data_IF_499356856490
#
_entry.id   IF_499356856490
#
_cell.length_a   1.000
_cell.length_b   1.000
_cell.length_c   1.000
_cell.angle_alpha   90.00
_cell.angle_beta   90.00
_cell.angle_gamma   90.00
#
_symmetry.space_group_name_H-M   'P 1'
#
loop_
_entity.id
_entity.type
_entity.pdbx_description
1 polymer ?
#
# COMPACT_ATOMS: atom_id res chain seq x y z
N UNK A 1 89.95 -6.84 -14.89
CA UNK A 1 88.90 -5.76 -15.57
C UNK A 1 87.65 -6.60 -14.82
N UNK A 2 86.84 -5.83 -14.02
CA UNK A 2 85.65 -5.99 -13.63
C UNK A 2 84.96 -5.08 -14.00
N UNK A 3 83.70 -5.83 -14.89
CA UNK A 3 82.42 -5.00 -15.21
C UNK A 3 81.21 -4.81 -14.39
N UNK A 4 81.29 -3.47 -14.08
CA UNK A 4 80.24 -3.26 -12.69
C UNK A 4 78.95 -3.04 -13.83
N UNK A 5 77.55 -3.95 -13.17
CA UNK A 5 76.48 -3.85 -13.75
C UNK A 5 75.95 -3.21 -12.93
N UNK A 6 74.75 -1.63 -12.99
CA UNK A 6 74.25 -0.81 -12.35
C UNK A 6 72.89 -1.57 -12.87
N UNK A 7 71.88 -2.00 -11.64
CA UNK A 7 70.55 -2.22 -11.62
C UNK A 7 70.04 -1.35 -11.38
N UNK A 8 69.08 -0.67 -12.79
CA UNK A 8 68.18 0.18 -11.60
C UNK A 8 66.65 -0.10 -11.18
N UNK A 9 66.79 0.14 -10.31
CA UNK A 9 65.80 -0.47 -9.28
C UNK A 9 64.07 1.05 -9.92
N UNK A 10 63.37 0.90 -11.18
CA UNK A 10 62.07 1.55 -11.04
C UNK A 10 61.43 1.05 -9.32
N UNK A 11 61.22 2.38 -9.05
CA UNK A 11 60.17 2.24 -7.59
C UNK A 11 58.67 2.65 -8.71
N UNK A 12 57.37 1.44 -9.20
CA UNK A 12 56.45 1.80 -9.75
C UNK A 12 55.35 2.66 -8.22
N UNK A 13 55.35 3.96 -8.45
CA UNK A 13 54.77 4.23 -7.10
C UNK A 13 52.79 3.96 -7.56
N UNK A 14 52.38 2.89 -7.46
CA UNK A 14 50.94 2.72 -7.64
C UNK A 14 50.40 4.33 -7.01
N UNK A 15 49.72 4.85 -7.64
CA UNK A 15 48.32 5.78 -6.74
C UNK A 15 47.84 4.57 -7.17
N UNK A 16 47.28 4.16 -5.52
CA UNK A 16 45.89 3.89 -4.91
C UNK A 16 44.90 4.63 -5.06
N UNK A 17 43.90 5.52 -6.08
CA UNK A 17 43.12 5.94 -6.03
C UNK A 17 42.41 5.68 -5.13
N UNK A 18 42.34 5.38 -3.53
CA UNK A 18 41.13 5.17 -2.67
C UNK A 18 40.03 5.80 -3.32
N UNK A 19 38.97 4.79 -3.97
CA UNK A 19 37.73 5.10 -4.19
C UNK A 19 36.89 5.57 -2.58
N UNK A 20 37.06 6.66 -2.01
CA UNK A 20 35.94 7.24 -1.46
C UNK A 20 34.92 6.99 -1.89
N UNK A 21 34.04 5.95 -0.63
CA UNK A 21 32.86 5.84 -0.68
C UNK A 21 31.60 7.17 -0.72
N UNK A 22 31.18 7.33 -1.64
CA UNK A 22 30.68 8.89 -1.35
C UNK A 22 30.44 9.09 0.17
N UNK A 23 30.58 9.76 0.90
CA UNK A 23 30.07 10.53 1.83
C UNK A 23 28.29 10.48 2.23
N UNK A 24 27.25 10.15 2.98
CA UNK A 24 26.37 10.37 2.77
C UNK A 24 25.80 11.45 3.09
N UNK A 25 25.17 12.09 2.22
CA UNK A 25 24.29 13.99 2.83
C UNK A 25 23.82 13.47 4.23
N UNK A 26 24.23 14.74 4.44
CA UNK A 26 23.26 15.14 6.19
C UNK A 26 21.64 14.59 6.31
N UNK A 27 20.96 15.23 7.38
CA UNK A 27 19.88 14.84 7.42
C UNK A 27 19.61 15.90 6.91
N UNK A 28 17.94 15.44 6.04
CA UNK A 28 17.09 16.45 5.78
C UNK A 28 15.93 16.40 6.81
N UNK A 29 15.06 18.05 7.01
CA UNK A 29 13.92 18.34 7.60
C UNK A 29 12.68 18.45 7.01
N UNK A 30 11.96 17.51 6.91
CA UNK A 30 10.35 18.46 6.08
C UNK A 30 10.08 19.52 6.37
N UNK A 31 10.36 19.97 7.59
CA UNK A 31 9.61 21.39 7.96
C UNK A 31 10.78 22.47 6.77
N UNK A 32 11.43 21.88 7.02
CA UNK A 32 12.70 23.23 5.64
C UNK A 32 11.96 23.45 4.04
N UNK A 33 11.04 22.46 4.05
CA UNK A 33 9.84 22.43 2.56
C UNK A 33 8.43 23.06 3.04
N UNK A 34 7.98 23.09 4.69
CA UNK A 34 6.32 23.35 4.63
C UNK A 34 6.11 24.55 5.28
N UNK A 35 5.75 25.09 4.18
CA UNK A 35 5.54 26.81 3.86
C UNK A 35 4.83 27.39 5.43
N UNK A 36 3.94 26.27 5.37
CA UNK A 36 3.61 26.35 6.67
C UNK A 36 2.22 25.45 7.60
N UNK A 37 2.21 25.29 8.48
CA UNK A 37 1.48 24.00 9.08
C UNK A 37 0.18 24.13 9.63
N UNK A 38 -0.04 24.58 8.87
CA UNK A 38 -1.81 24.95 9.34
C UNK A 38 -2.24 23.20 8.85
N UNK A 39 -3.20 22.95 9.70
CA UNK A 39 -3.75 21.79 9.62
C UNK A 39 -4.51 21.40 8.56
N UNK A 40 -4.92 22.21 7.25
CA UNK A 40 -5.64 22.38 6.17
C UNK A 40 -4.75 22.15 5.18
N UNK A 41 -2.84 22.29 5.49
CA UNK A 41 -2.33 22.36 3.82
C UNK A 41 -1.89 21.01 3.81
N UNK A 42 -2.10 20.66 2.28
CA UNK A 42 -1.16 19.61 1.89
C UNK A 42 0.20 19.63 1.75
N UNK A 43 0.63 18.37 2.86
CA UNK A 43 2.54 18.45 2.59
C UNK A 43 2.23 17.72 1.79
N UNK A 44 1.96 17.11 0.46
CA UNK A 44 2.31 16.38 -0.70
C UNK A 44 3.20 17.44 -1.71
N UNK A 45 3.48 18.50 -1.75
CA UNK A 45 4.33 18.92 -2.41
C UNK A 45 5.33 19.51 -1.91
N UNK A 46 5.19 19.64 0.00
CA UNK A 46 6.82 19.63 0.70
C UNK A 46 7.28 18.20 0.34
N UNK A 47 6.84 17.16 0.71
CA UNK A 47 7.33 15.64 0.95
C UNK A 47 7.94 15.11 -0.55
N UNK A 48 7.31 15.76 -1.86
CA UNK A 48 8.05 15.85 -3.03
C UNK A 48 9.14 16.40 -3.32
N UNK A 49 9.20 17.84 -2.95
CA UNK A 49 10.25 18.95 -2.47
C UNK A 49 12.00 18.18 -2.21
N UNK A 50 11.30 17.52 -1.09
CA UNK A 50 12.24 17.32 0.21
C UNK A 50 12.78 15.72 -0.11
N UNK A 51 12.12 14.81 -0.93
CA UNK A 51 12.44 13.67 -1.76
C UNK A 51 13.69 14.41 -2.63
N UNK A 52 13.35 14.85 -3.40
CA UNK A 52 14.08 15.52 -4.66
C UNK A 52 15.25 16.00 -4.36
N UNK A 53 15.69 16.75 -3.11
CA UNK A 53 16.25 17.29 -3.10
C UNK A 53 17.21 16.18 -2.07
N UNK A 54 16.57 15.08 -0.78
CA UNK A 54 17.67 14.38 -0.68
C UNK A 54 17.97 12.91 -1.53
N UNK A 55 17.37 13.28 -2.91
CA UNK A 55 18.11 12.23 -4.25
C UNK A 55 19.26 12.83 -4.53
N UNK A 56 18.88 14.09 -4.68
CA UNK A 56 20.69 14.84 -5.38
C UNK A 56 21.66 15.23 -4.18
N UNK A 57 21.38 15.21 -3.21
CA UNK A 57 22.60 15.38 -2.54
C UNK A 57 22.72 14.00 -1.19
N UNK A 58 22.26 12.93 -2.00
CA UNK A 58 22.25 11.54 -1.14
C UNK A 58 22.15 11.99 0.02
N UNK A 59 21.09 12.24 0.62
CA UNK A 59 20.45 12.35 2.18
C UNK A 59 20.75 11.40 2.86
N UNK A 60 21.19 10.83 4.31
CA UNK A 60 21.02 9.56 4.84
C UNK A 60 19.64 9.71 5.30
N UNK A 61 19.11 10.74 5.78
CA UNK A 61 17.89 10.74 6.17
C UNK A 61 16.66 12.08 6.00
N UNK A 62 15.33 11.07 6.13
CA UNK A 62 14.66 12.71 5.64
C UNK A 62 13.62 12.64 7.20
N UNK A 63 14.02 13.82 8.12
CA UNK A 63 12.87 13.36 9.15
C UNK A 63 11.75 14.19 9.19
N UNK A 64 10.49 13.69 9.58
CA UNK A 64 9.58 14.19 9.45
C UNK A 64 9.19 14.91 10.93
N UNK A 65 8.20 15.60 10.96
CA UNK A 65 8.13 17.15 11.75
C UNK A 65 7.30 16.39 13.09
N UNK A 66 6.88 15.27 13.05
CA UNK A 66 5.85 14.80 14.25
C UNK A 66 4.42 15.75 14.14
N UNK A 67 3.78 15.12 15.03
CA UNK A 67 2.13 16.13 14.86
C UNK A 67 1.68 14.98 13.50
N UNK A 68 0.48 15.44 13.08
CA UNK A 68 -0.32 15.34 12.15
C UNK A 68 0.04 15.90 10.75
N UNK A 69 0.66 15.21 10.16
CA UNK A 69 0.58 15.59 8.55
C UNK A 69 -0.69 15.32 7.31
N UNK A 70 -1.37 15.89 6.98
CA UNK A 70 -2.27 16.16 5.83
C UNK A 70 -1.84 15.57 4.63
N UNK A 71 -2.07 14.75 3.88
CA UNK A 71 -1.74 14.55 2.37
C UNK A 71 -2.89 14.07 1.58
N UNK A 72 -3.39 15.01 0.06
CA UNK A 72 -4.44 15.41 -0.92
C UNK A 72 -3.80 14.18 -1.91
N UNK A 73 -4.86 13.77 -2.78
CA UNK A 73 -4.71 13.08 -4.13
C UNK A 73 -3.41 14.22 -5.10
N UNK A 74 -4.22 15.56 -5.35
CA UNK A 74 -4.18 16.43 -6.30
C UNK A 74 -2.83 16.71 -6.96
N UNK A 75 -2.37 16.82 -5.78
CA UNK A 75 -0.99 17.27 -6.12
C UNK A 75 0.28 16.32 -5.84
N UNK A 76 -0.13 14.47 -5.56
CA UNK A 76 0.60 13.64 -5.32
C UNK A 76 1.33 13.19 -6.51
N UNK A 77 2.27 12.48 -6.80
CA UNK A 77 3.05 12.26 -7.93
C UNK A 77 2.29 11.01 -8.63
N UNK A 78 2.03 10.92 -10.06
CA UNK A 78 1.27 9.94 -10.54
C UNK A 78 2.20 9.48 -11.83
N UNK A 79 1.72 8.20 -11.42
CA UNK A 79 2.18 6.77 -11.99
C UNK A 79 1.59 5.96 -11.92
N UNK A 80 1.57 5.07 -13.94
CA UNK A 80 1.04 4.37 -13.87
C UNK A 80 1.72 2.60 -13.03
N UNK A 81 1.00 2.20 -12.64
CA UNK A 81 1.30 0.36 -11.35
C UNK A 81 0.90 -0.44 -11.77
N UNK A 82 1.50 -1.75 -11.97
CA UNK A 82 1.41 -2.74 -11.88
C UNK A 82 1.94 -3.56 -10.72
N UNK A 83 0.91 -3.81 -9.23
CA UNK A 83 0.95 -4.13 -8.42
C UNK A 83 0.44 -5.41 -8.02
N UNK A 84 1.35 -7.05 -7.70
CA UNK A 84 0.86 -8.09 -7.93
C UNK A 84 -0.43 -8.44 -7.04
N UNK A 85 -1.40 -8.88 -7.29
CA UNK A 85 -2.52 -8.90 -6.25
C UNK A 85 -3.22 -7.96 -6.27
N UNK A 86 -2.76 -6.60 -6.51
CA UNK A 86 -3.49 -5.12 -6.84
C UNK A 86 -4.04 -4.76 -7.78
N UNK A 87 -5.16 -3.71 -8.11
CA UNK A 87 -5.62 -3.32 -9.05
C UNK A 87 -4.44 -2.54 -9.92
N UNK A 88 -4.10 -3.24 -11.08
CA UNK A 88 -3.11 -1.95 -11.55
C UNK A 88 -4.09 -0.50 -12.11
N UNK A 89 -3.64 0.49 -12.73
CA UNK A 89 -3.63 1.53 -12.88
C UNK A 89 -2.70 2.89 -12.50
N UNK A 90 -3.14 3.62 -12.37
CA UNK A 90 -3.20 5.30 -12.21
C UNK A 90 -2.93 5.35 -10.60
N UNK A 91 -1.61 5.46 -10.35
CA UNK A 91 -1.46 5.44 -8.78
C UNK A 91 -1.30 7.22 -8.13
N UNK A 92 -1.85 7.68 -7.37
CA UNK A 92 -1.16 8.93 -6.94
C UNK A 92 -0.46 8.48 -5.79
N UNK A 93 0.96 8.92 -5.62
CA UNK A 93 1.30 8.44 -4.41
C UNK A 93 2.21 9.40 -3.41
N UNK A 94 2.20 9.78 -2.50
CA UNK A 94 2.83 10.84 -1.61
C UNK A 94 4.17 10.35 -1.52
N UNK A 95 4.76 9.24 -0.71
CA UNK A 95 6.34 9.20 -0.96
C UNK A 95 6.61 7.79 -2.00
N UNK A 96 7.26 8.69 -3.05
CA UNK A 96 7.83 7.77 -4.21
C UNK A 96 9.21 8.14 -3.90
N UNK A 97 9.92 6.99 -3.89
CA UNK A 97 10.94 6.50 -3.35
C UNK A 97 11.43 5.77 -4.78
N UNK A 98 12.09 6.23 -5.66
CA UNK A 98 13.07 5.08 -7.16
C UNK A 98 14.59 5.55 -6.51
N UNK A 99 14.87 4.29 -6.93
CA UNK A 99 16.39 4.52 -7.19
C UNK A 99 17.03 4.79 -5.77
N UNK A 100 16.51 5.22 -4.56
CA UNK A 100 17.32 6.01 -3.74
C UNK A 100 18.19 4.31 -3.15
N UNK A 101 19.15 4.63 -2.35
CA UNK A 101 20.33 4.01 -1.35
C UNK A 101 20.57 4.23 -0.14
N UNK A 102 21.19 3.20 0.80
CA UNK A 102 21.50 3.82 2.09
C UNK A 102 20.54 5.03 2.87
N UNK A 103 19.34 5.12 2.64
CA UNK A 103 18.05 6.07 3.34
C UNK A 103 17.10 5.81 4.56
N UNK A 104 16.95 6.64 5.06
CA UNK A 104 15.70 6.33 6.08
C UNK A 104 14.76 7.43 6.08
N UNK A 105 13.78 7.56 6.43
CA UNK A 105 12.32 8.34 6.43
C UNK A 105 12.16 7.75 8.00
N UNK A 106 12.60 8.97 8.70
CA UNK A 106 12.47 8.69 9.99
C UNK A 106 11.27 10.04 10.33
N UNK A 107 9.94 8.75 11.01
CA UNK A 107 8.77 9.46 10.84
C UNK A 107 8.79 10.40 12.38
N UNK A 108 9.26 10.62 13.80
CA UNK A 108 9.26 11.20 14.79
C UNK A 108 7.77 11.25 15.35
N UNK A 109 7.30 9.71 15.09
CA UNK A 109 5.98 9.80 15.82
C UNK A 109 4.83 10.49 14.67
N UNK A 110 5.31 11.01 13.54
CA UNK A 110 4.36 11.56 12.48
C UNK A 110 3.07 10.67 12.31
N UNK A 111 2.16 11.47 12.73
CA UNK A 111 0.55 10.72 11.82
C UNK A 111 0.37 11.41 10.33
N UNK A 112 0.31 10.54 9.54
CA UNK A 112 0.32 10.58 7.86
C UNK A 112 -1.24 10.08 7.51
N UNK A 113 -1.98 11.99 7.45
CA UNK A 113 -3.36 11.05 7.37
C UNK A 113 -3.67 11.77 5.90
N UNK A 114 -4.34 10.44 5.44
CA UNK A 114 -4.59 10.65 3.97
C UNK A 114 -5.75 10.94 3.67
N UNK A 115 -6.36 11.45 2.18
CA UNK A 115 -7.70 11.73 1.81
C UNK A 115 -7.64 11.40 0.51
N UNK A 116 -8.97 10.63 0.35
CA UNK A 116 -8.80 10.42 -0.79
C UNK A 116 -8.38 9.32 -1.17
N UNK A 117 -8.02 8.78 -2.91
CA UNK A 117 -7.43 7.91 -3.60
C UNK A 117 -5.56 8.19 -3.42
N UNK A 118 -4.93 7.96 -2.44
CA UNK A 118 -4.00 8.33 -2.22
C UNK A 118 -2.87 7.02 -1.88
N UNK A 119 -1.84 6.39 -2.52
CA UNK A 119 -1.14 5.47 -1.89
C UNK A 119 0.16 6.17 -1.07
N UNK A 120 0.36 6.01 0.05
CA UNK A 120 1.56 6.66 1.02
C UNK A 120 2.49 6.32 0.40
N UNK A 121 2.91 4.78 0.62
CA UNK A 121 4.51 4.89 -0.14
C UNK A 121 4.81 3.92 -0.99
N UNK A 122 5.78 4.46 -2.06
CA UNK A 122 5.93 3.54 -2.94
C UNK A 122 7.67 3.39 -3.31
N UNK A 123 8.34 2.15 -3.03
CA UNK A 123 10.23 1.49 -3.24
C UNK A 123 10.16 1.04 -4.06
N UNK A 124 10.97 1.78 -5.55
CA UNK A 124 11.27 1.25 -6.67
C UNK A 124 12.58 1.02 -6.77
N UNK A 125 13.02 0.30 -7.24
CA UNK A 125 14.37 -0.19 -7.34
C UNK A 125 15.63 0.50 -6.27
N UNK A 126 15.01 -0.02 -5.18
CA UNK A 126 15.71 0.85 -3.51
C UNK A 126 16.79 -0.13 -3.28
N UNK A 127 17.94 0.42 -2.40
CA UNK A 127 18.58 -0.70 -1.54
C UNK A 127 18.72 0.16 -0.24
N UNK A 128 18.89 -1.03 1.26
CA UNK A 128 18.77 0.09 2.28
C UNK A 128 18.13 0.78 2.74
N UNK A 129 16.85 0.50 2.32
CA UNK A 129 15.79 1.79 2.84
C UNK A 129 15.08 1.17 4.64
N UNK A 130 14.96 2.38 4.43
CA UNK A 130 14.64 2.20 6.27
C UNK A 130 13.03 3.33 6.44
N UNK A 131 11.84 2.50 6.75
CA UNK A 131 10.83 3.47 7.12
C UNK A 131 10.64 3.79 8.41
N UNK A 132 10.60 4.54 9.29
CA UNK A 132 10.13 4.24 10.77
C UNK A 132 9.47 5.24 11.59
N UNK A 133 9.10 4.75 12.88
CA UNK A 133 8.38 5.76 13.72
C UNK A 133 7.22 6.77 12.89
N UNK A 134 6.27 5.86 12.56
CA UNK A 134 5.02 6.74 12.39
C UNK A 134 3.49 6.04 12.03
N UNK A 135 2.69 6.49 11.94
CA UNK A 135 1.21 6.30 11.71
C UNK A 135 0.76 6.38 10.68
N UNK A 136 -0.01 5.94 9.91
CA UNK A 136 -0.30 5.78 8.47
C UNK A 136 -2.05 5.33 8.95
N UNK A 137 -3.24 6.38 8.49
CA UNK A 137 -5.09 6.33 8.43
C UNK A 137 -4.84 7.83 7.48
N UNK A 138 -6.61 7.40 7.24
CA UNK A 138 -7.18 7.86 6.23
C UNK A 138 -8.40 8.57 6.83
N UNK A 139 -8.65 9.67 6.05
CA UNK A 139 -10.34 10.49 7.40
C UNK A 139 -11.00 9.87 6.29
N UNK A 140 -11.61 9.04 5.74
CA UNK A 140 -12.60 7.86 5.47
C UNK A 140 -11.86 6.87 4.89
N UNK A 141 -12.03 6.06 5.29
CA UNK A 141 -12.02 4.43 4.97
C UNK A 141 -12.41 4.18 3.60
N UNK A 142 -11.95 3.27 2.57
CA UNK A 142 -12.14 2.57 1.28
C UNK A 142 -13.46 2.09 1.84
N UNK A 143 -13.52 1.08 2.31
CA UNK A 143 -14.55 0.42 3.28
C UNK A 143 -15.85 1.29 3.58
N UNK A 144 -16.76 1.01 3.80
CA UNK A 144 -18.08 1.71 4.46
C UNK A 144 -18.83 0.75 5.52
N UNK A 145 -19.43 1.18 6.81
CA UNK A 145 -19.66 0.06 7.48
C UNK A 145 -21.37 1.01 8.22
N UNK A 146 -22.32 0.60 8.57
CA UNK A 146 -23.66 0.68 8.67
C UNK A 146 -24.15 -0.28 9.77
N UNK A 147 -24.39 0.21 10.82
CA UNK A 147 -25.52 -0.63 11.70
C UNK A 147 -26.88 -1.53 11.59
N UNK A 148 -27.06 -2.29 11.51
CA UNK A 148 -28.46 -2.92 11.18
C UNK A 148 -29.12 -2.27 12.57
N UNK A 149 -30.68 -1.95 11.79
CA UNK A 149 -31.30 -1.28 12.53
C UNK A 149 -32.28 -1.87 12.78
N UNK A 150 -32.98 -2.24 11.52
CA UNK A 150 -34.05 -3.62 11.63
C UNK A 150 -33.58 -4.89 10.32
N UNK A 151 -34.29 -5.85 10.19
CA UNK A 151 -33.85 -6.96 9.52
C UNK A 151 -35.21 -7.56 9.23
N UNK A 152 -35.18 -8.18 7.90
CA UNK A 152 -36.75 -8.90 7.62
C UNK A 152 -36.24 -9.73 6.23
N UNK A 153 -36.86 -10.42 5.59
CA UNK A 153 -37.29 -11.64 4.91
C UNK A 153 -36.57 -10.69 3.62
N UNK A 154 -34.83 -10.59 3.06
CA UNK A 154 -34.63 -9.69 2.42
C UNK A 154 -34.26 -8.37 1.94
N UNK A 155 -34.17 -8.22 3.31
CA UNK A 155 -34.16 -6.82 3.51
C UNK A 155 -33.15 -6.46 4.60
N UNK A 156 -32.40 -5.28 4.72
CA UNK A 156 -31.40 -5.06 6.32
C UNK A 156 -32.04 -3.30 6.09
N UNK A 157 -32.54 -2.50 7.34
CA UNK A 157 -32.05 -0.94 7.46
C UNK A 157 -31.18 -0.82 8.15
N UNK A 158 -30.46 0.03 7.59
CA UNK A 158 -28.86 0.49 8.02
C UNK A 158 -28.60 2.13 7.98
N UNK A 159 -28.22 2.23 9.27
CA UNK A 159 -27.66 3.20 9.55
C UNK A 159 -26.55 3.76 9.31
N UNK A 160 -25.88 4.93 8.22
CA UNK A 160 -24.56 5.03 8.30
C UNK A 160 -24.41 6.27 9.60
N UNK A 161 -22.97 6.23 9.60
CA UNK A 161 -22.28 7.55 9.92
C UNK A 161 -21.98 8.15 9.05
N UNK A 162 -21.87 9.74 9.17
CA UNK A 162 -21.95 10.87 8.51
C UNK A 162 -20.43 10.95 7.43
N UNK A 163 -19.48 10.00 7.69
CA UNK A 163 -18.69 10.03 7.05
C UNK A 163 -18.46 9.02 5.96
N UNK A 164 -19.78 8.49 5.96
CA UNK A 164 -20.11 7.32 4.79
C UNK A 164 -21.59 7.89 4.05
N UNK A 165 -21.08 8.66 3.41
CA UNK A 165 -21.96 9.40 2.91
C UNK A 165 -23.06 9.00 1.20
N UNK A 166 -24.13 8.68 2.24
CA UNK A 166 -24.90 7.58 0.86
C UNK A 166 -25.95 8.37 0.04
N UNK A 167 -25.67 8.12 -1.66
CA UNK A 167 -26.44 8.02 -2.57
C UNK A 167 -27.39 7.28 -3.11
N UNK A 168 -28.44 6.83 -3.76
CA UNK A 168 -28.82 6.19 -4.76
C UNK A 168 -29.01 6.93 -6.04
N UNK A 169 -28.29 5.82 -6.99
CA UNK A 169 -28.13 6.26 -8.35
C UNK A 169 -29.18 4.81 -9.09
N UNK A 170 -29.77 5.19 -9.64
CA UNK A 170 -30.35 4.26 -10.53
C UNK A 170 -31.25 3.02 -9.77
N UNK A 171 -32.21 3.14 -8.37
CA UNK A 171 -32.32 2.80 -7.67
C UNK A 171 -31.14 1.95 -7.10
N UNK A 172 -30.08 1.93 -6.92
CA UNK A 172 -28.97 1.47 -6.10
C UNK A 172 -28.12 2.23 -5.54
N UNK A 173 -27.51 1.75 -4.21
CA UNK A 173 -26.59 2.45 -3.08
C UNK A 173 -25.03 2.81 -3.62
N UNK A 174 -24.99 3.77 -3.49
CA UNK A 174 -23.66 4.30 -3.93
C UNK A 174 -23.00 5.09 -2.44
N UNK A 175 -21.53 4.92 -1.99
CA UNK A 175 -21.26 5.77 -1.17
C UNK A 175 -19.79 6.68 -1.91
N UNK A 176 -20.37 8.28 -1.09
CA UNK A 176 -18.96 8.94 -1.41
C UNK A 176 -18.31 9.44 -0.46
N UNK A 177 -17.81 10.39 -0.19
CA UNK A 177 -16.83 11.31 0.53
C UNK A 177 -17.75 12.65 0.39
N UNK A 178 -16.89 13.37 1.09
CA UNK A 178 -17.44 15.11 1.29
C UNK A 178 -17.24 16.03 -0.23
N UNK A 179 -15.87 15.58 -0.81
CA UNK A 179 -16.07 15.88 -2.39
C UNK A 179 -16.53 15.25 -3.76
N UNK A 180 -17.26 14.45 -3.51
CA UNK A 180 -18.24 13.51 -4.28
C UNK A 180 -17.64 12.59 -4.99
N UNK A 181 -16.39 11.68 -4.37
CA UNK A 181 -15.72 10.65 -4.91
C UNK A 181 -16.69 9.62 -4.54
N UNK A 182 -16.29 8.78 -5.94
CA UNK A 182 -17.03 7.43 -5.59
C UNK A 182 -16.45 6.12 -5.06
N UNK A 183 -16.45 5.84 -3.70
CA UNK A 183 -16.11 4.70 -2.80
C UNK A 183 -16.76 3.09 -3.48
N UNK A 184 -16.35 2.25 -4.46
CA UNK A 184 -17.07 1.41 -4.67
C UNK A 184 -16.47 0.33 -3.72
N UNK A 185 -17.96 -0.93 -3.53
CA UNK A 185 -17.99 -1.93 -2.79
C UNK A 185 -18.18 -2.64 -4.14
N UNK A 186 -17.94 -4.09 -3.54
CA UNK A 186 -18.32 -5.52 -4.15
C UNK A 186 -18.76 -6.84 -3.35
N UNK A 187 -18.53 -6.88 -1.79
CA UNK A 187 -18.76 -7.41 -1.12
C UNK A 187 -19.61 -6.92 0.41
N UNK A 188 -20.42 -7.33 0.76
CA UNK A 188 -20.73 -7.53 2.37
C UNK A 188 -20.41 -8.68 3.39
N UNK A 189 -20.03 -8.15 4.56
CA UNK A 189 -19.74 -8.79 5.66
C UNK A 189 -20.00 -8.79 7.21
N UNK A 190 -20.89 -9.10 7.62
CA UNK A 190 -21.48 -8.75 9.02
C UNK A 190 -20.32 -8.80 10.07
N UNK A 191 -20.37 -8.13 11.10
CA UNK A 191 -19.36 -7.70 12.16
C UNK A 191 -20.07 -8.18 13.31
N UNK A 192 -20.50 -8.71 14.32
CA UNK A 192 -20.31 -8.38 16.04
C UNK A 192 -19.48 -6.88 16.06
N UNK A 193 -20.71 -5.68 16.27
CA UNK A 193 -20.32 -4.57 16.71
C UNK A 193 -19.49 -4.90 18.07
N UNK A 194 -19.74 -5.31 19.20
CA UNK A 194 -19.32 -5.64 20.45
C UNK A 194 -17.70 -6.23 20.60
N UNK A 195 -17.45 -6.92 19.59
CA UNK A 195 -16.53 -7.92 19.60
C UNK A 195 -15.43 -7.46 18.63
N UNK A 196 -15.88 -6.47 17.37
CA UNK A 196 -15.25 -5.96 16.63
C UNK A 196 -14.73 -7.46 15.49
N UNK A 197 -15.36 -8.61 15.56
CA UNK A 197 -14.83 -9.06 14.75
C UNK A 197 -15.76 -9.89 13.56
N UNK A 198 -15.66 -11.00 12.62
CA UNK A 198 -16.94 -11.02 12.16
C UNK A 198 -17.82 -12.17 12.71
N UNK A 199 -19.65 -11.64 12.63
CA UNK A 199 -20.27 -12.43 13.11
C UNK A 199 -20.05 -13.93 12.62
N UNK A 200 -20.60 -14.72 14.21
CA UNK A 200 -20.06 -16.70 13.85
C UNK A 200 -20.95 -16.86 13.21
N UNK A 201 -20.38 -17.92 12.15
CA UNK A 201 -21.27 -18.61 10.93
C UNK A 201 -21.48 -17.43 10.04
N UNK A 202 -21.24 -16.31 9.92
CA UNK A 202 -21.86 -14.98 8.64
C UNK A 202 -21.38 -15.50 7.38
N UNK A 203 -22.38 -15.48 6.48
CA UNK A 203 -22.15 -15.28 5.13
C UNK A 203 -20.97 -14.34 4.53
N UNK A 204 -20.56 -14.55 3.43
CA UNK A 204 -19.56 -13.48 2.60
C UNK A 204 -20.56 -13.44 1.59
N UNK A 205 -20.71 -12.02 1.41
CA UNK A 205 -21.97 -11.78 0.44
C UNK A 205 -20.91 -11.01 -1.02
N UNK A 206 -20.41 -11.55 -1.98
CA UNK A 206 -20.24 -10.97 -3.10
C UNK A 206 -21.29 -10.72 -3.80
N UNK A 207 -20.59 -9.67 -4.70
CA UNK A 207 -22.01 -8.56 -5.93
C UNK A 207 -20.98 -7.99 -6.79
N UNK A 208 -21.54 -7.82 -8.37
CA UNK A 208 -20.66 -6.45 -8.88
C UNK A 208 -21.10 -5.12 -8.63
N UNK A 209 -20.27 -4.15 -8.66
CA UNK A 209 -19.43 -3.40 -7.62
C UNK A 209 -21.46 -2.42 -7.62
N UNK A 210 -21.77 -1.68 -6.70
CA UNK A 210 -22.75 -0.62 -6.57
C UNK A 210 -24.27 -1.29 -7.24
N UNK A 211 -24.48 -2.83 -6.79
CA UNK A 211 -25.58 -3.44 -7.47
C UNK A 211 -26.71 -3.48 -6.58
N UNK A 212 -26.58 -3.68 -5.22
CA UNK A 212 -27.71 -3.75 -4.03
C UNK A 212 -28.42 -2.73 -4.44
N UNK A 213 -29.77 -2.87 -4.49
CA UNK A 213 -30.63 -1.93 -4.57
C UNK A 213 -31.26 -1.78 -3.30
N UNK A 214 -31.58 -0.46 -3.43
CA UNK A 214 -31.73 0.21 -2.12
C UNK A 214 -32.81 1.56 -2.36
N UNK A 215 -33.05 1.87 -1.28
CA UNK A 215 -34.27 2.81 -0.51
C UNK A 215 -33.72 3.55 0.42
N UNK A 216 -34.15 4.83 0.39
CA UNK A 216 -34.33 6.29 1.86
C UNK A 216 -35.43 5.86 2.54
N UNK A 217 -35.48 5.69 3.85
CA UNK A 217 -36.23 5.93 4.38
C UNK A 217 -36.35 6.91 5.23
N UNK A 218 -37.57 7.52 5.96
CA UNK A 218 -38.12 8.27 6.66
C UNK A 218 -37.57 8.77 7.58
N UNK A 219 -36.56 7.83 8.38
CA UNK A 219 -35.92 8.23 9.53
C UNK A 219 -34.33 8.32 8.93
N UNK A 220 -34.11 8.91 7.23
CA UNK A 220 -32.71 8.73 7.15
C UNK A 220 -32.29 7.31 6.64
N UNK A 221 -32.45 6.45 7.53
CA UNK A 221 -31.93 4.99 7.43
C UNK A 221 -32.00 4.58 5.81
N UNK A 222 -30.83 3.86 5.25
CA UNK A 222 -30.82 3.29 4.18
C UNK A 222 -31.36 1.91 4.27
N UNK A 223 -32.71 1.19 3.25
CA UNK A 223 -33.00 -0.06 3.21
C UNK A 223 -32.17 -0.74 2.35
N UNK A 224 -31.77 -1.54 2.22
CA UNK A 224 -30.89 -2.28 0.90
C UNK A 224 -32.04 -3.74 0.85
N UNK A 225 -31.60 -4.35 -0.42
CA UNK A 225 -32.36 -5.70 -0.47
C UNK A 225 -31.57 -6.22 -1.34
N UNK A 226 -31.93 -8.03 -1.04
CA UNK A 226 -31.16 -9.02 -1.21
C UNK A 226 -32.33 -10.13 -0.76
N UNK A 227 -32.51 -11.40 -0.89
CA UNK A 227 -33.05 -12.27 -0.92
C UNK A 227 -32.64 -13.32 -0.14
N UNK A 228 -30.84 -13.01 -0.34
CA UNK A 228 -30.28 -14.28 0.92
C UNK A 228 -29.81 -13.78 2.36
N UNK A 229 -29.77 -12.07 1.88
CA UNK A 229 -29.17 -11.39 3.35
C UNK A 229 -29.70 -11.33 4.42
N UNK A 230 -29.44 -11.88 5.32
CA UNK A 230 -29.19 -12.01 6.97
C UNK A 230 -28.03 -11.19 7.70
N UNK A 231 -28.53 -10.67 9.09
CA UNK A 231 -27.63 -10.00 10.11
C UNK A 231 -28.30 -9.67 11.23
N UNK A 232 -27.66 -9.57 12.25
CA UNK A 232 -28.82 -9.47 13.89
C UNK A 232 -28.75 -7.60 13.64
N UNK A 233 -29.64 -7.72 13.91
CA UNK A 233 -30.20 -6.32 14.80
C UNK A 233 -29.13 -5.93 16.06
N UNK A 234 -28.26 -4.52 15.61
CA UNK A 234 -27.08 -3.96 16.34
C UNK A 234 -25.87 -4.14 16.00
N UNK A 235 -25.55 -5.36 15.02
CA UNK A 235 -24.30 -5.82 14.18
C UNK A 235 -23.58 -4.53 13.46
N UNK A 236 -22.73 -4.35 12.77
CA UNK A 236 -22.22 -3.85 11.81
C UNK A 236 -22.35 -4.36 10.56
N UNK A 237 -22.88 -3.74 9.16
CA UNK A 237 -23.00 -4.66 8.04
C UNK A 237 -21.56 -3.43 7.39
N UNK A 238 -20.28 -4.24 7.25
CA UNK A 238 -19.14 -3.81 6.44
C UNK A 238 -19.66 -3.87 4.44
N UNK A 239 -19.36 -2.98 4.28
CA UNK A 239 -19.69 -3.00 2.68
C UNK A 239 -18.00 -2.72 2.23
N UNK A 240 -17.64 -3.93 1.97
CA UNK A 240 -15.95 -4.11 1.29
C UNK A 240 -15.67 -3.74 0.02
N UNK A 241 -14.43 -2.85 0.26
CA UNK A 241 -13.58 -1.98 -1.29
C UNK A 241 -13.89 -2.77 -2.39
N UNK A 242 -14.52 -2.37 -3.52
CA UNK A 242 -14.40 -3.38 -4.73
C UNK A 242 -12.92 -2.96 -5.39
N UNK A 243 -11.70 -2.44 -5.07
CA UNK A 243 -11.07 -2.16 -5.71
C UNK A 243 -9.77 -1.86 -5.04
N UNK A 244 -8.79 -2.47 -5.23
CA UNK A 244 -6.98 -2.49 -4.19
C UNK A 244 -5.88 -2.09 -4.72
N UNK A 245 -6.71 -0.21 -4.92
CA UNK A 245 -5.75 0.31 -5.69
C UNK A 245 -4.72 1.13 -5.14
N UNK A 246 -4.87 1.49 -3.81
CA UNK A 246 -3.83 2.13 -2.66
C UNK A 246 -3.61 1.41 -1.71
N UNK A 247 -2.54 0.24 -1.97
CA UNK A 247 -1.81 -0.36 -0.71
C UNK A 247 -1.04 1.09 0.09
N UNK A 248 -0.64 0.22 1.04
CA UNK A 248 -0.23 1.50 2.24
C UNK A 248 1.01 1.26 1.82
N UNK A 249 1.85 -0.18 1.70
CA UNK A 249 3.48 0.25 1.48
C UNK A 249 3.88 -0.48 0.14
N UNK A 250 4.16 -0.30 -1.28
CA UNK A 250 4.80 -0.48 -2.05
C UNK A 250 6.20 -0.78 -2.26
N UNK A 251 6.69 -2.16 -2.77
CA UNK A 251 8.29 -2.32 -2.57
C UNK A 251 8.32 -3.04 -3.90
N UNK A 252 9.13 -2.82 -4.89
CA UNK A 252 9.37 -3.60 -5.97
C UNK A 252 10.56 -3.58 -6.74
N UNK A 253 11.50 -4.76 -6.85
CA UNK A 253 12.14 -4.28 -7.45
C UNK A 253 13.73 -4.02 -6.68
N UNK A 254 13.60 -4.49 -5.36
CA UNK A 254 14.49 -3.73 -3.99
C UNK A 254 14.57 -4.11 -3.26
N UNK A 255 16.25 -4.15 -2.73
CA UNK A 255 16.63 -4.88 -1.62
C UNK A 255 16.92 -4.23 -0.53
N UNK A 256 16.97 -5.19 0.83
CA UNK A 256 17.75 -4.63 1.84
C UNK A 256 16.63 -3.77 3.03
N UNK A 257 15.01 -3.82 2.67
CA UNK A 257 13.86 -2.83 3.30
C UNK A 257 13.77 -3.18 4.59
N UNK A 258 13.72 -1.82 5.46
CA UNK A 258 13.44 -2.14 6.69
C UNK A 258 12.09 -1.37 7.16
N UNK A 259 10.82 -2.06 7.81
CA UNK A 259 9.67 -1.23 8.32
C UNK A 259 9.77 -1.31 9.66
N UNK A 260 10.15 -0.62 10.49
CA UNK A 260 10.10 -0.55 11.82
C UNK A 260 9.31 0.29 12.90
N UNK A 261 8.34 -0.30 13.71
CA UNK A 261 8.06 0.69 14.53
C UNK A 261 6.57 1.55 13.48
N UNK A 262 5.98 0.96 12.90
CA UNK A 262 4.74 1.42 11.92
C UNK A 262 3.50 1.05 12.25
N UNK A 263 2.84 2.48 12.27
CA UNK A 263 1.23 1.77 12.53
C UNK A 263 0.54 2.23 11.51
N UNK A 264 -0.16 1.26 10.89
CA UNK A 264 -0.77 0.90 9.56
C UNK A 264 -2.11 0.84 9.77
N UNK A 265 -3.21 2.01 10.18
CA UNK A 265 -4.44 1.52 10.53
C UNK A 265 -5.35 1.62 9.56
N UNK A 266 -5.23 2.23 8.23
CA UNK A 266 -6.18 1.91 7.05
C UNK A 266 -4.97 1.88 5.57
N UNK A 267 -5.99 1.20 4.96
CA UNK A 267 -5.03 1.91 3.11
C UNK A 267 -6.27 0.93 2.41
N UNK A 268 -6.22 1.62 1.08
CA UNK A 268 -7.10 0.95 0.02
C UNK A 268 -6.72 -0.28 -0.47
N UNK A 269 -5.75 -1.39 -0.02
CA UNK A 269 -4.92 -2.09 -0.71
C UNK A 269 -4.67 -2.97 0.52
N UNK A 270 -3.66 -3.84 0.01
CA UNK A 270 -3.07 -4.70 0.81
C UNK A 270 -1.93 -3.64 1.65
N UNK A 271 -1.07 -3.97 3.29
CA UNK A 271 -0.39 -3.04 4.01
C UNK A 271 0.73 -2.79 3.60
N UNK A 272 1.44 -3.94 3.75
CA UNK A 272 2.81 -4.08 2.81
C UNK A 272 2.92 -4.50 1.91
N UNK A 273 2.99 -4.35 0.67
CA UNK A 273 3.05 -5.53 -0.59
C UNK A 273 4.32 -5.78 -1.07
N UNK A 274 5.58 -6.09 -1.40
CA UNK A 274 6.66 -6.45 -1.24
C UNK A 274 6.49 -7.57 -2.83
N UNK A 275 7.60 -6.66 -4.01
CA UNK A 275 7.24 -7.98 -5.51
C UNK A 275 8.88 -7.77 -6.20
N UNK A 276 9.30 -9.18 -6.34
CA UNK A 276 10.44 -9.09 -6.87
C UNK A 276 11.80 -8.28 -6.38
N UNK A 277 11.26 -8.44 -5.25
CA UNK A 277 12.70 -7.79 -3.88
C UNK A 277 12.66 -8.95 -2.70
N UNK A 278 13.84 -8.61 -2.18
CA UNK A 278 15.17 -9.30 -1.56
C UNK A 278 15.43 -8.34 0.07
N UNK A 279 15.37 -9.82 1.16
CA UNK A 279 15.61 -9.15 2.25
C UNK A 279 14.68 -7.76 2.83
N UNK A 280 13.54 -8.47 3.73
CA UNK A 280 12.56 -7.45 3.68
C UNK A 280 12.66 -7.64 5.11
N UNK A 281 12.93 -6.83 6.23
CA UNK A 281 12.57 -6.53 7.61
C UNK A 281 11.38 -6.39 8.23
N UNK A 282 10.48 -6.51 8.68
CA UNK A 282 9.23 -5.48 9.39
C UNK A 282 9.33 -6.14 10.63
N UNK A 283 9.46 -5.20 11.40
CA UNK A 283 9.23 -5.04 13.13
C UNK A 283 8.82 -4.31 14.13
N UNK A 284 8.15 -4.51 14.93
CA UNK A 284 7.03 -3.91 15.42
C UNK A 284 5.99 -2.88 15.13
N UNK A 285 5.22 -4.12 13.84
CA UNK A 285 4.44 -3.03 12.80
C UNK A 285 3.22 -3.17 13.22
N UNK A 286 2.31 -2.79 13.63
CA UNK A 286 0.88 -2.80 13.95
C UNK A 286 -0.09 -2.27 12.40
N UNK A 287 -0.98 -3.14 11.95
CA UNK A 287 -1.91 -3.32 11.22
C UNK A 287 -3.08 -3.68 12.11
N UNK A 288 -3.67 -2.81 12.25
CA UNK A 288 -5.39 -2.62 13.52
C UNK A 288 -6.20 -1.75 13.17
N UNK A 289 -7.07 -1.72 13.49
CA UNK A 289 -8.04 -0.34 13.29
C UNK A 289 -7.26 0.67 14.35
N UNK A 290 -7.63 2.06 13.85
CA UNK A 290 -7.67 3.15 14.51
C UNK A 290 -8.45 3.61 16.05
N UNK A 291 -7.49 3.60 17.19
CA UNK A 291 -8.04 3.97 18.63
C UNK A 291 -8.98 5.00 18.56
N UNK A 292 -10.61 4.80 18.62
CA UNK A 292 -11.06 5.65 19.51
C UNK A 292 -12.46 5.81 17.85
N UNK A 293 -11.91 4.89 16.85
CA UNK A 293 -12.60 5.44 15.65
C UNK A 293 -13.51 4.39 15.18
N UNK A 294 -14.06 3.35 16.48
CA UNK A 294 -14.86 2.61 15.76
C UNK A 294 -14.97 2.03 14.44
N UNK A 295 -14.05 1.65 14.41
CA UNK A 295 -13.82 0.73 12.75
C UNK A 295 -13.67 -0.70 12.91
N UNK A 296 -14.38 -1.55 11.93
CA UNK A 296 -14.31 -2.81 12.05
C UNK A 296 -13.41 -3.72 11.45
N UNK A 297 -12.54 -2.78 10.50
CA UNK A 297 -11.92 -3.15 9.71
C UNK A 297 -10.96 -2.06 9.73
N UNK A 298 -9.28 -2.68 9.76
CA UNK A 298 -8.22 -1.81 9.48
C UNK A 298 -7.50 -1.93 8.25
N UNK A 299 -7.18 -2.81 7.49
CA UNK A 299 -7.55 -2.50 6.05
C UNK A 299 -8.07 -3.46 4.94
N UNK A 300 -8.00 -3.10 3.92
CA UNK A 300 -9.31 -3.98 2.81
C UNK A 300 -8.75 -5.22 2.25
N UNK A 301 -7.39 -5.61 2.44
CA UNK A 301 -6.56 -6.81 1.88
C UNK A 301 -5.91 -7.45 3.13
N UNK A 302 -4.61 -7.76 2.34
CA UNK A 302 -3.51 -8.44 3.16
C UNK A 302 -3.12 -7.46 4.08
N UNK A 303 -2.53 -7.80 5.24
CA UNK A 303 -1.37 -7.21 6.03
C UNK A 303 -0.82 -7.07 5.39
N UNK A 304 0.17 -8.35 4.74
CA UNK A 304 1.47 -8.50 4.54
C UNK A 304 1.47 -9.25 3.29
N UNK A 305 2.33 -8.87 2.34
CA UNK A 305 1.88 -9.68 1.06
C UNK A 305 3.49 -9.95 0.24
N UNK A 306 4.17 -11.34 0.02
CA UNK A 306 5.49 -10.96 -0.90
C UNK A 306 5.25 -12.12 -1.79
N UNK A 307 5.42 -11.29 -2.85
CA UNK A 307 5.08 -12.27 -4.12
C UNK A 307 6.20 -12.01 -5.09
N UNK A 308 7.11 -13.01 -5.57
CA UNK A 308 8.56 -13.43 -5.88
C UNK A 308 9.68 -12.46 -5.19
N UNK A 309 9.26 -12.80 -4.11
CA UNK A 309 10.22 -12.29 -3.15
C UNK A 309 11.32 -13.44 -2.84
N UNK A 310 12.91 -12.63 -2.23
CA UNK A 310 14.00 -13.99 -2.19
C UNK A 310 14.77 -13.37 -0.64
N UNK A 311 15.19 -14.27 -0.58
CA UNK A 311 16.46 -13.66 0.58
C UNK A 311 15.76 -14.13 1.26
N UNK A 312 15.59 -13.26 2.79
CA UNK A 312 15.47 -13.18 4.13
C UNK A 312 13.78 -12.05 3.83
N UNK A 313 12.91 -12.67 4.60
CA UNK A 313 11.31 -11.79 4.93
C UNK A 313 11.68 -12.36 6.66
N UNK A 314 11.64 -11.46 7.37
CA UNK A 314 11.08 -11.32 8.72
C UNK A 314 10.25 -10.39 9.12
N UNK A 315 9.49 -11.59 9.76
CA UNK A 315 8.26 -10.52 10.57
C UNK A 315 8.37 -10.56 11.93
N UNK A 316 8.79 -9.36 12.89
CA UNK A 316 9.44 -9.68 14.57
C UNK A 316 8.52 -8.99 15.38
N UNK A 317 8.02 -9.25 16.27
CA UNK A 317 7.01 -8.17 17.30
C UNK A 317 5.82 -8.10 16.63
N UNK A 318 5.08 -8.61 15.85
CA UNK A 318 3.96 -7.62 14.61
C UNK A 318 2.69 -8.35 15.33
N UNK A 319 1.83 -6.96 14.87
CA UNK A 319 0.04 -6.95 15.26
C UNK A 319 -0.63 -7.07 13.94
N UNK A 320 -1.18 -7.73 13.73
CA UNK A 320 -2.42 -7.70 12.53
C UNK A 320 -3.70 -8.17 12.69
N UNK A 321 -4.55 -7.45 13.15
CA UNK A 321 -5.88 -7.23 13.14
C UNK A 321 -6.64 -6.88 12.18
N UNK A 322 -8.26 -7.29 11.95
CA UNK A 322 -9.45 -6.94 11.05
C UNK A 322 -9.06 -6.47 10.28
N UNK A 323 -7.87 -6.80 9.38
CA UNK A 323 -7.49 -6.95 7.89
C UNK A 323 -8.65 -8.00 7.38
N UNK A 324 -9.28 -7.29 5.94
CA UNK A 324 -10.07 -8.36 5.16
C UNK A 324 -9.38 -9.33 4.44
N UNK A 325 -8.63 -9.72 4.33
CA UNK A 325 -7.11 -11.17 4.11
C UNK A 325 -6.75 -11.84 4.79
N UNK A 326 -5.58 -11.98 4.43
CA UNK A 326 -4.57 -12.82 5.60
C UNK A 326 -3.53 -11.72 6.11
N UNK A 327 -2.64 -11.85 7.27
CA UNK A 327 -2.18 -11.40 7.92
C UNK A 327 -0.98 -11.55 7.14
N UNK A 328 -0.49 -12.59 6.55
CA UNK A 328 0.68 -12.86 5.58
C UNK A 328 0.36 -14.06 4.80
N UNK A 329 0.79 -13.34 3.65
CA UNK A 329 0.89 -14.31 2.21
C UNK A 329 2.45 -14.32 1.52
N UNK A 330 2.96 -15.45 1.43
CA UNK A 330 4.26 -15.40 0.59
C UNK A 330 3.91 -16.10 -0.34
N UNK A 331 4.04 -16.13 -1.55
CA UNK A 331 4.05 -17.13 -2.53
C UNK A 331 5.12 -16.89 -3.98
N UNK A 332 5.33 -17.55 -5.21
CA UNK A 332 5.55 -17.81 -5.99
C UNK A 332 5.13 -17.13 -6.92
N UNK A 333 5.51 -16.86 -8.25
CA UNK A 333 4.64 -17.12 -9.88
C UNK A 333 5.04 -18.10 -9.96
N UNK A 334 4.13 -19.19 -10.32
CA UNK A 334 3.93 -20.55 -11.26
C UNK A 334 3.18 -20.18 -12.43
N UNK A 335 3.79 -20.94 -13.67
CA UNK A 335 3.10 -21.30 -14.66
C UNK A 335 3.24 -22.37 -15.57
N UNK A 336 1.43 -22.98 -15.61
CA UNK A 336 1.90 -24.22 -16.16
C UNK A 336 2.89 -24.24 -17.45
N UNK A 337 3.56 -25.42 -18.07
CA UNK A 337 4.28 -25.57 -19.58
C UNK A 337 3.21 -26.36 -19.84
N UNK A 338 2.56 -25.93 -20.87
CA UNK A 338 1.62 -26.52 -21.72
C UNK A 338 2.25 -27.05 -22.77
N UNK A 339 3.56 -26.88 -23.55
CA UNK A 339 4.06 -27.39 -24.25
C UNK A 339 5.37 -27.13 -24.20
N UNK A 340 6.54 -28.11 -24.55
CA UNK A 340 7.98 -28.33 -24.85
C UNK A 340 8.20 -27.98 -26.55
N UNK A 341 8.48 -27.20 -26.95
CA UNK A 341 9.09 -27.47 -28.28
C UNK A 341 10.72 -28.08 -28.74
N UNK A 342 11.47 -27.73 -27.77
CA UNK A 342 12.81 -28.08 -27.60
C UNK A 342 13.42 -27.85 -26.41
N UNK A 343 14.43 -27.55 -26.71
CA UNK A 343 15.69 -27.38 -25.33
C UNK A 343 15.50 -25.88 -24.65
N UNK A 344 15.21 -25.24 -26.04
CA UNK A 344 15.29 -23.40 -25.66
C UNK A 344 13.86 -22.84 -26.01
N UNK A 345 12.64 -23.94 -25.98
CA UNK A 345 11.73 -22.85 -26.19
C UNK A 345 10.64 -23.87 -25.44
N UNK A 346 9.59 -23.30 -24.85
CA UNK A 346 8.50 -23.66 -24.60
C UNK A 346 7.07 -23.20 -24.23
N UNK A 347 5.76 -23.54 -24.64
CA UNK A 347 4.74 -22.63 -24.19
C UNK A 347 4.37 -22.75 -22.95
N UNK A 348 4.28 -21.79 -21.89
CA UNK A 348 3.39 -21.96 -20.99
C UNK A 348 2.22 -20.99 -21.03
N UNK A 349 1.29 -21.28 -20.07
CA UNK A 349 0.27 -20.73 -19.37
C UNK A 349 -0.14 -19.82 -18.51
N UNK A 350 -0.79 -18.54 -19.43
CA UNK A 350 -1.03 -17.77 -18.31
C UNK A 350 -1.74 -18.52 -16.75
N UNK A 351 -1.43 -18.49 -15.53
CA UNK A 351 -2.36 -18.67 -14.62
C UNK A 351 -3.15 -18.04 -13.83
N UNK A 352 -2.88 -16.73 -13.79
CA UNK A 352 -3.32 -15.24 -12.37
C UNK A 352 -3.52 -14.45 -13.24
N UNK A 353 -4.60 -13.85 -13.31
CA UNK A 353 -5.15 -12.12 -13.71
C UNK A 353 -3.98 -11.14 -12.64
N UNK A 354 -3.89 -11.50 -11.98
CA UNK A 354 -3.13 -10.42 -10.95
C UNK A 354 -1.90 -10.69 -10.61
N UNK A 355 -1.23 -11.11 -11.74
CA UNK A 355 0.34 -11.31 -12.38
C UNK A 355 0.52 -10.81 -13.17
N UNK A 356 1.39 -10.06 -13.74
CA UNK A 356 2.21 -9.53 -15.19
C UNK A 356 3.60 -10.21 -14.88
N UNK A 357 3.67 -10.88 -16.18
CA UNK A 357 5.01 -11.23 -16.94
C UNK A 357 5.71 -9.80 -17.93
N UNK A 358 4.98 -8.91 -18.30
CA UNK A 358 5.39 -8.09 -19.15
C UNK A 358 6.62 -6.97 -17.96
N UNK A 359 6.46 -7.20 -16.99
CA UNK A 359 7.39 -6.82 -15.94
C UNK A 359 8.87 -7.16 -15.74
N UNK A 360 8.97 -9.09 -15.68
CA UNK A 360 9.61 -9.28 -15.14
C UNK A 360 10.68 -10.21 -16.55
N UNK A 361 10.22 -9.99 -17.68
CA UNK A 361 10.99 -10.94 -18.72
C UNK A 361 10.69 -10.28 -20.25
N UNK A 362 11.51 -9.66 -20.91
CA UNK A 362 11.52 -9.32 -22.27
C UNK A 362 10.58 -10.10 -22.97
N UNK A 363 9.51 -9.16 -23.50
CA UNK A 363 8.43 -9.37 -24.15
C UNK A 363 8.43 -9.23 -25.63
N UNK A 364 8.18 -10.47 -26.14
CA UNK A 364 8.28 -10.64 -27.92
C UNK A 364 7.43 -9.19 -28.40
N UNK A 365 6.95 -8.33 -27.80
CA UNK A 365 6.60 -6.67 -28.24
C UNK A 365 7.14 -5.94 -27.69
N UNK A 366 8.36 -6.05 -26.75
CA UNK A 366 9.48 -4.64 -26.73
C UNK A 366 10.83 -4.93 -27.97
N UNK A 367 10.26 -3.46 -28.74
CA UNK A 367 10.76 -3.81 -29.79
C UNK A 367 12.58 -3.48 -30.00
N UNK A 368 12.89 -3.77 -28.39
CA UNK A 368 14.60 -3.92 -28.25
C UNK A 368 14.71 -5.43 -28.05
N UNK A 369 13.64 -6.42 -27.95
CA UNK A 369 13.65 -7.75 -28.17
C UNK A 369 12.75 -8.73 -29.29
N UNK A 370 12.73 -8.18 -30.28
CA UNK A 370 12.15 -8.35 -30.84
C UNK A 370 13.19 -8.36 -32.54
N UNK A 371 14.37 -9.11 -31.85
CA UNK A 371 15.09 -9.67 -33.12
C UNK A 371 15.70 -10.81 -32.99
#
# INVERSE_FOLDING_TARGET
MKKLLHTLLLFAVGLFAACQAPTSGGDVYLNDFLDDLTAQTDAGPAIRAALSHCARIRAARLILPGGELRIRPDLAVEKYQFISNNDEGLKRIAFDLVGLQDFTIEGADTKLLFTGFVSPFNLERCRNITIRNLSIDFTRTFHSEGTVRAAGNGWLDLEFPDKYRCDLTDGCLRFLDDEGRVYPYSSLLEFDTQRCEPAFHVDDYWLPAHTIPAERRPNGWIRIFRSDLKAAIGNTMVFGAARRLNPGITVSDSQGIAILDVKLHHCGGMGVIAQRSRDIGIERMEVVPAPGKKRMISITADATHFSNCGGQIRLIDCTFENQKDDASNIHGLYMPVDTIFDRERIWVRWGHSGHCLLYTSPSPRDPKTSR
#
